data_IF_822933141512
#
_entry.id   IF_822933141512
#
_cell.length_a   1.000
_cell.length_b   1.000
_cell.length_c   1.000
_cell.angle_alpha   90.00
_cell.angle_beta   90.00
_cell.angle_gamma   90.00
#
_symmetry.space_group_name_H-M   'P 1'
#
loop_
_entity.id
_entity.type
_entity.pdbx_description
1 polymer ?
#
# COMPACT_ATOMS: atom_id res chain seq x y z
N UNK A 1 20.38 12.93 -6.48
CA UNK A 1 19.28 12.06 -5.31
C UNK A 1 20.79 11.30 -4.49
N UNK A 2 20.55 10.79 -3.31
CA UNK A 2 21.64 10.34 -3.26
C UNK A 2 21.21 8.60 -3.19
N UNK A 3 21.98 7.77 -3.18
CA UNK A 3 21.58 6.52 -3.97
C UNK A 3 21.69 5.39 -2.88
N UNK A 4 21.64 6.07 -1.55
CA UNK A 4 21.31 5.49 -0.33
C UNK A 4 20.40 5.10 0.80
N UNK A 5 19.15 5.51 0.38
CA UNK A 5 17.92 5.33 1.07
C UNK A 5 16.87 4.69 0.11
N UNK A 6 17.01 3.44 0.20
CA UNK A 6 16.12 2.65 -0.68
C UNK A 6 14.84 2.81 0.45
N UNK A 7 13.39 3.59 -0.38
CA UNK A 7 12.34 3.73 -0.14
C UNK A 7 11.65 2.35 -0.05
N UNK A 8 10.79 2.20 1.08
CA UNK A 8 9.66 1.15 1.43
C UNK A 8 8.37 1.46 1.19
N UNK A 9 7.47 0.65 0.40
CA UNK A 9 6.35 1.13 -0.54
C UNK A 9 5.37 -0.27 0.24
N UNK A 10 4.41 0.02 1.13
CA UNK A 10 3.30 -0.51 1.35
C UNK A 10 2.34 -1.27 0.34
N UNK A 11 2.02 -2.12 -0.03
CA UNK A 11 0.96 -2.47 -1.17
C UNK A 11 -0.47 -3.50 -0.52
N UNK A 12 -1.62 -2.45 0.19
CA UNK A 12 -2.22 -3.82 0.54
C UNK A 12 -3.23 -4.31 -0.57
N UNK A 13 -3.20 -5.85 -0.35
CA UNK A 13 -4.37 -6.67 -1.58
C UNK A 13 -2.96 -6.47 -2.96
N UNK A 14 -1.65 -6.74 -2.66
CA UNK A 14 -0.58 -6.02 -3.26
C UNK A 14 -0.21 -7.58 -4.22
N UNK A 15 -0.97 -8.88 -3.71
CA UNK A 15 -0.53 -10.41 -4.22
C UNK A 15 -1.06 -10.44 -5.58
N UNK A 16 -2.06 -9.66 -6.01
CA UNK A 16 -2.92 -10.08 -7.16
C UNK A 16 -3.06 -8.96 -8.64
N UNK A 17 -3.31 -8.88 -9.66
CA UNK A 17 -4.33 -8.54 -10.46
C UNK A 17 -3.55 -7.08 -10.21
N UNK A 18 -4.40 -5.90 -10.48
CA UNK A 18 -3.88 -4.38 -10.02
C UNK A 18 -2.78 -4.34 -9.04
N UNK A 19 -3.19 -4.66 -7.67
CA UNK A 19 -1.96 -4.81 -6.57
C UNK A 19 -0.19 -5.05 -7.17
N UNK A 20 -0.36 -6.27 -8.22
CA UNK A 20 0.70 -6.68 -8.57
C UNK A 20 1.12 -6.17 -9.70
N UNK A 21 0.68 -5.61 -10.37
CA UNK A 21 1.20 -4.63 -11.82
C UNK A 21 1.63 -3.30 -10.91
N UNK A 22 1.22 -2.70 -9.90
CA UNK A 22 1.66 -1.32 -8.69
C UNK A 22 2.75 -1.59 -8.37
N UNK A 23 3.15 -2.94 -7.91
CA UNK A 23 4.37 -3.73 -7.38
C UNK A 23 5.61 -3.63 -7.89
N UNK A 24 5.35 -4.31 -9.63
CA UNK A 24 6.30 -4.19 -10.39
C UNK A 24 6.72 -2.92 -11.30
N UNK A 25 5.54 -2.26 -10.76
CA UNK A 25 6.03 -1.19 -11.56
C UNK A 25 7.05 -0.02 -10.67
N UNK A 26 6.47 -0.26 -9.71
CA UNK A 26 7.21 0.97 -8.41
C UNK A 26 8.61 0.04 -8.12
N UNK A 27 8.69 -1.29 -8.62
CA UNK A 27 10.20 -2.01 -7.64
C UNK A 27 10.89 -1.80 -9.24
N UNK A 28 10.63 -1.60 -10.49
CA UNK A 28 11.51 -0.73 -11.74
C UNK A 28 11.86 0.66 -11.79
N UNK A 29 10.89 0.81 -10.83
CA UNK A 29 11.40 2.75 -10.38
C UNK A 29 12.41 2.42 -8.98
N UNK A 30 12.85 1.18 -9.28
CA UNK A 30 13.67 1.36 -7.48
C UNK A 30 13.21 1.35 -6.54
N UNK A 31 11.64 1.17 -6.07
CA UNK A 31 11.41 1.19 -4.64
C UNK A 31 11.27 -0.23 -4.05
N UNK A 32 12.22 -0.53 -2.95
CA UNK A 32 11.84 -1.52 -1.84
C UNK A 32 9.71 -1.63 -1.72
N UNK A 33 9.62 -3.31 -1.95
CA UNK A 33 7.84 -3.27 -1.62
C UNK A 33 7.91 -4.24 -0.55
N UNK A 34 6.85 -3.66 -0.32
CA UNK A 34 5.96 -4.50 1.47
C UNK A 34 4.85 -5.27 -0.14
N UNK A 35 4.46 -6.44 0.38
CA UNK A 35 3.47 -6.97 -0.56
C UNK A 35 2.55 -7.79 1.03
N UNK A 36 1.10 -7.11 1.22
CA UNK A 36 0.30 -7.40 1.92
C UNK A 36 -0.85 -8.00 0.88
N UNK A 37 -0.90 -9.13 1.42
CA UNK A 37 -1.73 -10.10 1.43
C UNK A 37 -3.00 -10.77 2.43
N UNK A 38 -3.95 -11.13 2.38
CA UNK A 38 -5.08 -11.87 3.12
C UNK A 38 -5.43 -13.01 3.18
N UNK A 39 -5.65 -13.71 1.97
CA UNK A 39 -5.38 -15.30 1.98
C UNK A 39 -4.38 -15.39 1.07
N UNK A 40 -3.94 -14.97 0.15
CA UNK A 40 -2.95 -15.47 -1.11
C UNK A 40 -1.48 -15.44 -1.16
N UNK A 41 -1.38 -15.97 0.34
CA UNK A 41 0.28 -16.47 0.64
C UNK A 41 1.09 -16.30 -0.57
N UNK A 42 0.45 -17.87 -1.08
CA UNK A 42 1.47 -18.31 -2.24
C UNK A 42 1.93 -17.25 -3.32
N UNK A 43 0.51 -16.70 -3.68
CA UNK A 43 0.93 -15.61 -4.94
C UNK A 43 1.60 -14.52 -4.68
N UNK A 44 1.44 -14.21 -3.11
CA UNK A 44 2.25 -12.72 -2.50
C UNK A 44 4.26 -13.56 -2.41
N UNK A 45 4.13 -14.54 -2.40
CA UNK A 45 5.46 -15.21 -1.76
C UNK A 45 6.20 -15.16 -3.10
N UNK A 46 5.17 -15.73 -4.19
CA UNK A 46 5.62 -15.58 -5.88
C UNK A 46 6.33 -14.23 -6.45
N UNK A 47 5.35 -13.49 -5.89
CA UNK A 47 6.05 -12.24 -6.56
C UNK A 47 7.06 -11.79 -5.82
N UNK A 48 7.53 -11.94 -4.66
CA UNK A 48 8.18 -11.48 -3.81
C UNK A 48 9.84 -12.23 -4.44
N UNK A 49 9.58 -13.38 -4.91
CA UNK A 49 10.53 -14.18 -5.54
C UNK A 49 10.40 -13.58 -6.92
N UNK A 50 9.76 -13.07 -7.53
CA UNK A 50 10.35 -12.67 -8.87
C UNK A 50 10.86 -11.31 -8.77
N UNK A 51 10.53 -10.64 -7.58
CA UNK A 51 10.78 -8.95 -7.56
C UNK A 51 12.36 -9.64 -6.95
N UNK A 52 12.64 -10.57 -6.25
CA UNK A 52 14.12 -10.00 -5.49
C UNK A 52 14.93 -11.11 -6.32
N UNK A 53 14.67 -11.89 -7.49
CA UNK A 53 15.51 -12.16 -8.02
C UNK A 53 16.05 -11.56 -8.90
N UNK A 54 14.90 -10.03 -9.31
CA UNK A 54 15.85 -8.91 -9.92
C UNK A 54 16.29 -8.00 -9.20
N UNK A 55 16.32 -7.90 -8.09
CA UNK A 55 17.11 -7.36 -7.11
C UNK A 55 16.72 -7.68 -5.79
N UNK A 56 18.31 -8.06 -5.02
CA UNK A 56 17.90 -9.04 -4.00
C UNK A 56 17.05 -8.33 -2.78
N UNK A 57 16.49 -8.97 -1.57
CA UNK A 57 16.38 -8.04 -0.36
C UNK A 57 15.24 -6.96 -1.32
N UNK A 58 14.60 -6.59 -1.73
CA UNK A 58 13.85 -5.60 -1.92
C UNK A 58 12.02 -6.05 -2.22
N UNK A 59 11.79 -6.93 -2.27
CA UNK A 59 10.47 -7.47 -1.43
C UNK A 59 10.24 -8.44 -0.67
N UNK A 60 9.20 -7.91 0.39
CA UNK A 60 8.65 -8.98 1.22
C UNK A 60 6.92 -9.03 1.00
N UNK A 61 6.31 -10.03 1.68
CA UNK A 61 5.37 -10.71 2.01
C UNK A 61 4.93 -10.39 3.41
N UNK A 62 3.75 -9.82 3.30
CA UNK A 62 3.26 -10.01 5.53
C UNK A 62 1.83 -10.01 4.73
N UNK A 63 1.03 -11.23 5.68
CA UNK A 63 -0.40 -11.44 5.62
C UNK A 63 -0.94 -10.96 6.93
N UNK A 64 -2.20 -10.34 6.84
CA UNK A 64 -2.95 -9.58 7.79
C UNK A 64 -4.44 -9.98 7.41
N UNK A 65 -5.22 -9.87 8.17
CA UNK A 65 -7.23 -9.90 7.72
C UNK A 65 -7.30 -8.50 8.47
N UNK A 66 -7.29 -7.54 6.89
CA UNK A 66 -7.52 -6.01 6.94
C UNK A 66 -9.33 -5.86 7.90
N UNK A 67 -9.84 -7.03 8.52
CA UNK A 67 -11.23 -6.79 8.91
C UNK A 67 -11.08 -6.96 10.59
N UNK A 68 -9.84 -7.27 10.70
CA UNK A 68 -9.26 -7.99 12.12
C UNK A 68 -9.10 -6.55 12.87
N UNK A 69 -8.90 -5.90 13.60
CA UNK A 69 -8.62 -4.95 13.85
C UNK A 69 -7.32 -5.12 15.27
N UNK A 70 -6.87 -6.30 15.79
CA UNK A 70 -5.86 -6.74 16.32
C UNK A 70 -4.43 -7.07 15.22
N UNK A 71 -4.92 -7.45 13.95
CA UNK A 71 -3.95 -7.67 12.77
C UNK A 71 -3.72 -6.10 12.51
N UNK A 72 -4.56 -5.25 11.96
CA UNK A 72 -4.05 -4.05 11.38
C UNK A 72 -3.73 -2.98 12.82
N UNK A 73 -3.58 -3.42 14.15
CA UNK A 73 -2.81 -2.56 15.00
C UNK A 73 -1.46 -2.90 14.81
N UNK A 74 -1.54 -4.25 14.60
CA UNK A 74 0.13 -4.96 14.82
C UNK A 74 0.95 -4.67 13.18
N UNK A 75 -0.06 -3.98 12.37
CA UNK A 75 0.33 -4.65 10.88
C UNK A 75 1.87 -3.60 10.79
N UNK A 76 1.74 -2.49 10.86
CA UNK A 76 2.60 -1.39 10.73
C UNK A 76 4.08 -1.62 11.74
N UNK A 77 3.85 -1.95 12.84
CA UNK A 77 4.48 -2.26 13.70
C UNK A 77 5.70 -3.18 13.13
N UNK A 78 5.11 -4.36 12.33
CA UNK A 78 5.71 -5.44 12.06
C UNK A 78 6.99 -5.11 11.28
N UNK A 79 5.68 -4.27 9.95
CA UNK A 79 7.04 -3.94 8.98
C UNK A 79 7.89 -3.17 9.06
N UNK A 80 8.05 -2.70 9.79
CA UNK A 80 9.41 -1.58 10.67
C UNK A 80 10.14 -2.36 11.38
N UNK A 81 9.73 -3.50 11.90
CA UNK A 81 10.46 -4.74 12.50
C UNK A 81 11.42 -5.04 11.39
N UNK A 82 10.72 -5.09 10.35
CA UNK A 82 11.33 -5.82 9.55
C UNK A 82 12.22 -4.83 8.30
N UNK A 83 11.27 -4.09 7.81
CA UNK A 83 11.78 -2.61 7.07
C UNK A 83 13.30 -1.56 7.30
N UNK A 84 12.99 -1.59 9.33
CA UNK A 84 13.10 0.18 9.74
C UNK A 84 12.08 1.22 9.16
N UNK A 85 11.55 1.25 7.95
CA UNK A 85 10.92 2.37 7.45
C UNK A 85 9.71 1.87 7.00
N UNK A 86 8.80 2.92 6.47
CA UNK A 86 8.05 2.98 5.64
C UNK A 86 8.04 3.97 4.96
N UNK A 87 8.00 4.38 3.34
CA UNK A 87 7.72 5.79 3.10
C UNK A 87 6.88 5.91 2.28
N UNK A 88 6.10 5.25 1.51
CA UNK A 88 4.99 4.88 1.23
C UNK A 88 3.62 3.91 1.37
N UNK A 89 2.21 4.26 1.64
CA UNK A 89 1.20 3.54 1.70
C UNK A 89 -0.16 3.38 0.70
N UNK A 90 0.04 2.25 -0.08
CA UNK A 90 -0.40 2.44 -0.86
C UNK A 90 -2.34 1.51 -1.07
N UNK A 91 -3.17 2.14 -0.43
CA UNK A 91 -4.55 1.01 0.02
C UNK A 91 -5.25 0.86 -1.59
N UNK A 92 -4.74 -0.32 -1.20
CA UNK A 92 -5.09 -1.01 -2.48
C UNK A 92 -6.12 -2.21 -2.26
N UNK A 93 -6.23 -2.95 -1.41
CA UNK A 93 -7.25 -4.27 -1.04
C UNK A 93 -8.40 -3.64 -1.11
N UNK A 94 -9.23 -4.24 -1.70
CA UNK A 94 -10.34 -4.12 -1.93
C UNK A 94 -11.68 -5.24 -1.76
N UNK A 95 -12.61 -5.04 -0.70
CA UNK A 95 -13.74 -6.37 -1.27
C UNK A 95 -14.97 -5.48 -2.18
N UNK A 96 -15.20 -5.91 -3.16
CA UNK A 96 -16.55 -5.69 -4.01
C UNK A 96 -17.16 -6.99 -4.45
N UNK A 97 -18.49 -7.50 -3.21
CA UNK A 97 -19.62 -8.23 -3.94
C UNK A 97 -20.35 -7.61 -4.91
N UNK A 98 -20.86 -7.92 -5.68
CA UNK A 98 -22.38 -7.65 -6.29
C UNK A 98 -23.71 -8.08 -5.81
N UNK A 99 -23.90 -7.71 -4.71
CA UNK A 99 -25.27 -8.53 -3.89
C UNK A 99 -26.35 -7.44 -3.86
N UNK A 100 -27.66 -8.04 -4.74
CA UNK A 100 -28.71 -7.50 -4.69
C UNK A 100 -29.13 -6.65 -3.51
N UNK A 101 -29.63 -5.76 -3.27
CA UNK A 101 -30.37 -4.67 -2.29
C UNK A 101 -31.12 -5.47 -1.69
N UNK A 102 -31.47 -5.73 -1.86
CA UNK A 102 -32.74 -6.98 -1.02
C UNK A 102 -32.23 -8.37 -0.21
N UNK A 103 -30.82 -8.70 -0.25
CA UNK A 103 -30.13 -9.92 0.09
C UNK A 103 -28.86 -9.03 0.87
N UNK A 104 -28.59 -8.28 0.78
CA UNK A 104 -27.66 -7.12 1.89
C UNK A 104 -27.25 -7.85 3.04
N UNK A 105 -26.45 -8.37 3.64
CA UNK A 105 -26.78 -8.65 4.88
C UNK A 105 -25.80 -7.22 5.51
N UNK A 106 -25.88 -7.42 7.69
CA UNK A 106 -24.85 -6.76 8.20
C UNK A 106 -23.37 -7.54 8.30
N UNK A 107 -23.37 -8.60 7.85
CA UNK A 107 -21.70 -9.15 7.82
C UNK A 107 -21.32 -8.84 6.45
N UNK A 108 -22.47 -8.57 5.15
CA UNK A 108 -21.93 -7.78 3.72
C UNK A 108 -21.07 -6.75 4.19
N UNK A 109 -22.07 -5.60 4.92
CA UNK A 109 -21.79 -4.30 5.19
C UNK A 109 -20.52 -4.30 6.14
N UNK A 110 -20.55 -4.78 6.81
CA UNK A 110 -19.32 -5.24 7.81
C UNK A 110 -17.94 -5.26 6.88
N UNK A 111 -18.01 -6.46 6.01
CA UNK A 111 -16.69 -6.54 5.15
C UNK A 111 -16.44 -5.96 4.77
N UNK A 112 -17.07 -4.43 4.10
CA UNK A 112 -17.17 -4.12 2.86
C UNK A 112 -16.78 -2.63 3.42
N UNK A 113 -17.45 -2.23 4.70
CA UNK A 113 -17.00 -0.95 5.40
C UNK A 113 -15.00 -1.32 6.31
N UNK A 114 -15.64 -2.84 6.57
CA UNK A 114 -13.88 -2.96 6.87
C UNK A 114 -12.99 -2.52 6.16
N UNK A 115 -12.86 -3.25 5.04
CA UNK A 115 -11.24 -3.25 4.10
C UNK A 115 -11.61 -2.29 3.39
N UNK A 116 -12.60 -1.93 2.79
CA UNK A 116 -12.76 -0.47 2.09
C UNK A 116 -12.18 0.94 2.75
N UNK A 117 -13.02 0.98 3.79
CA UNK A 117 -12.89 2.47 4.75
C UNK A 117 -12.15 2.28 5.98
N UNK A 118 -12.45 1.52 7.42
CA UNK A 118 -12.02 1.29 8.60
C UNK A 118 -10.17 1.10 8.36
N UNK A 119 -10.14 -0.31 7.96
CA UNK A 119 -8.51 -0.73 7.51
C UNK A 119 -7.84 0.58 6.77
N UNK A 120 -7.64 1.15 5.42
CA UNK A 120 -7.41 2.38 4.74
C UNK A 120 -6.94 3.47 6.08
N UNK A 121 -7.95 3.84 6.87
CA UNK A 121 -8.20 4.93 7.61
C UNK A 121 -6.92 4.77 9.11
N UNK A 122 -7.02 3.31 9.41
CA UNK A 122 -6.58 3.30 10.60
C UNK A 122 -4.68 2.51 10.08
N UNK A 123 -4.76 2.21 9.21
CA UNK A 123 -3.06 1.85 8.62
C UNK A 123 -2.57 3.74 8.63
N UNK A 124 -3.26 4.50 7.72
CA UNK A 124 -2.79 5.78 7.23
C UNK A 124 -2.69 6.47 9.06
N UNK A 125 -3.10 6.13 10.29
CA UNK A 125 -3.16 6.38 11.47
C UNK A 125 -1.86 6.48 12.08
N UNK A 126 -1.54 4.43 11.86
CA UNK A 126 -0.52 4.19 12.31
C UNK A 126 1.26 3.95 11.48
N UNK A 127 0.84 4.12 10.50
CA UNK A 127 2.14 4.51 9.30
C UNK A 127 2.27 6.15 9.28
N UNK A 128 1.51 7.09 9.96
CA UNK A 128 1.87 8.56 10.26
C UNK A 128 2.96 8.74 11.21
N UNK A 129 3.36 8.32 12.05
CA UNK A 129 4.21 9.02 13.00
C UNK A 129 5.74 8.40 11.88
N UNK A 130 5.76 7.49 11.34
CA UNK A 130 6.76 6.70 10.23
C UNK A 130 7.26 7.60 9.29
N UNK A 131 5.76 7.55 8.05
CA UNK A 131 5.73 8.75 7.32
C UNK A 131 6.28 10.01 7.23
N UNK A 132 6.23 11.08 8.42
CA UNK A 132 6.55 11.90 8.71
C UNK A 132 7.64 11.97 8.69
N UNK A 133 8.59 10.76 9.34
CA UNK A 133 10.24 10.82 9.62
C UNK A 133 10.61 10.40 8.14
N UNK A 134 10.00 10.18 7.05
CA UNK A 134 10.73 9.80 5.72
C UNK A 134 10.28 10.81 4.91
N UNK A 135 9.44 11.80 5.17
CA UNK A 135 8.52 12.64 4.38
C UNK A 135 7.74 11.71 3.36
N UNK A 136 7.26 10.77 3.65
CA UNK A 136 6.54 9.51 3.02
C UNK A 136 5.33 10.23 2.45
N UNK A 137 4.23 9.07 1.35
CA UNK A 137 2.83 9.49 0.91
C UNK A 137 1.90 8.84 1.83
N UNK A 138 0.70 8.82 1.46
CA UNK A 138 -0.45 7.77 1.40
C UNK A 138 -1.06 8.28 0.08
N UNK A 139 -1.72 6.56 -0.75
CA UNK A 139 -2.43 6.96 -1.58
C UNK A 139 -3.82 6.03 -1.51
N UNK A 140 -5.33 6.55 -1.30
CA UNK A 140 -6.30 5.48 -1.89
C UNK A 140 -6.79 5.29 -3.37
N UNK A 141 -6.84 4.00 -3.75
CA UNK A 141 -7.01 3.46 -5.00
C UNK A 141 -8.74 4.03 -5.47
N UNK A 142 -8.54 4.49 -6.11
CA UNK A 142 -10.39 4.86 -6.54
C UNK A 142 -10.51 6.67 -6.26
N UNK A 143 -9.67 7.03 -5.63
CA UNK A 143 -9.36 8.69 -6.08
C UNK A 143 -7.71 9.30 -6.37
N UNK A 144 -7.28 10.23 -7.10
CA UNK A 144 -6.11 10.29 -7.31
C UNK A 144 -5.90 11.30 -6.42
N UNK A 145 -6.16 11.07 -5.05
CA UNK A 145 -5.58 12.17 -4.10
C UNK A 145 -4.54 11.61 -3.36
N UNK A 146 -3.43 12.15 -3.78
CA UNK A 146 -2.24 11.53 -2.67
C UNK A 146 -1.98 12.64 -1.35
N UNK A 147 -1.93 12.36 -0.67
CA UNK A 147 -1.68 13.27 0.65
C UNK A 147 -0.09 13.21 1.35
N UNK A 148 0.28 14.24 1.97
CA UNK A 148 1.81 14.18 2.49
C UNK A 148 1.39 14.33 3.65
N UNK A 149 2.42 13.09 4.82
CA UNK A 149 2.55 13.83 5.97
C UNK A 149 3.33 14.89 6.63
N UNK A 150 2.44 15.99 6.43
CA UNK A 150 3.05 17.29 7.02
C UNK A 150 2.45 18.07 7.60
N UNK A 151 2.99 19.11 8.67
CA UNK A 151 2.57 19.96 9.58
C UNK A 151 1.74 20.92 9.88
N UNK A 152 1.30 21.36 8.82
CA UNK A 152 -0.29 22.13 8.52
C UNK A 152 -1.07 21.75 7.77
N UNK A 153 -2.31 22.54 7.90
CA UNK A 153 -3.60 21.87 7.07
C UNK A 153 -3.51 22.06 5.57
N UNK A 154 -4.06 20.84 5.11
CA UNK A 154 -3.98 21.07 3.64
C UNK A 154 -4.33 21.91 2.68
N UNK A 155 -3.08 22.95 1.69
CA UNK A 155 -3.76 23.18 1.23
C UNK A 155 -3.52 22.86 -0.37
N UNK A 156 -4.56 22.39 -1.28
CA UNK A 156 -4.57 21.35 -1.94
C UNK A 156 -3.88 22.17 -3.37
N UNK A 157 -2.37 22.47 -3.18
CA UNK A 157 -1.48 23.03 -4.33
C UNK A 157 -0.64 21.97 -4.47
N UNK A 158 -0.83 20.96 -5.06
CA UNK A 158 0.01 20.18 -5.99
C UNK A 158 0.48 18.86 -5.40
N UNK A 159 -0.52 17.94 -5.28
CA UNK A 159 0.25 16.52 -5.15
C UNK A 159 0.20 15.67 -6.44
N UNK A 160 1.04 16.20 -7.23
CA UNK A 160 2.44 15.25 -8.09
C UNK A 160 2.94 14.93 -7.58
N UNK A 161 2.47 12.99 -7.12
CA UNK A 161 3.45 12.25 -7.33
C UNK A 161 4.32 12.75 -8.10
N UNK A 162 5.55 12.75 -8.07
CA UNK A 162 6.56 13.04 -9.27
C UNK A 162 6.68 12.07 -10.03
N UNK A 163 5.51 11.90 -11.05
CA UNK A 163 5.30 11.40 -12.50
C UNK A 163 6.51 12.49 -13.64
N UNK A 164 7.44 12.81 -12.91
CA UNK A 164 9.19 13.36 -14.32
C UNK A 164 9.33 11.75 -14.50
N UNK A 165 8.92 10.58 -14.65
CA UNK A 165 9.34 9.83 -15.53
C UNK A 165 8.24 8.99 -16.73
N UNK A 166 7.57 9.68 -16.53
CA UNK A 166 6.63 9.70 -18.07
C UNK A 166 6.32 10.40 -18.85
N UNK A 167 7.04 11.22 -19.54
CA UNK A 167 7.24 12.00 -20.68
C UNK A 167 8.69 12.30 -21.41
N UNK A 168 9.37 10.79 -21.58
CA UNK A 168 10.22 10.47 -22.63
C UNK A 168 10.21 9.11 -23.27
N UNK A 169 8.89 9.23 -23.40
CA UNK A 169 8.44 7.91 -24.77
C UNK A 169 7.49 8.27 -25.36
N UNK A 170 7.32 9.53 -25.81
CA UNK A 170 6.57 9.85 -26.95
C UNK A 170 7.53 10.95 -27.97
N UNK A 171 8.65 10.64 -28.55
CA UNK A 171 8.72 10.99 -29.99
C UNK A 171 7.49 10.32 -31.22
#
# INVERSE_FOLDING_TARGET
>A
MNKDNKRWVLITGGAKRIGAMIARTLHLEGMNLIIHYNTSSDDANNLCAELNSSRSDSAIAIGANLTDQSEVESLIPEIIKQTGQIDALINNASTFYPTPIEDITHDDWDNLMGTNLKAPLFLCKYATPYLKKSKGLYSQYGRYSCYQATKKPPNLWSCKIRLSYANKITS
#
